data_IF_773283771097
#
_entry.id   IF_773283771097
#
_cell.length_a   1.000
_cell.length_b   1.000
_cell.length_c   1.000
_cell.angle_alpha   90.00
_cell.angle_beta   90.00
_cell.angle_gamma   90.00
#
_symmetry.space_group_name_H-M   'P 1'
#
loop_
_entity.id
_entity.type
_entity.pdbx_description
1 polymer ?
#
# COMPACT_ATOMS: atom_id res chain seq x y z
N UNK A 1 -7.27 13.20 -11.45
CA UNK A 1 -7.81 13.13 -10.01
C UNK A 1 -6.93 11.73 -9.45
N UNK A 2 -6.44 10.85 -9.89
CA UNK A 2 -5.57 9.78 -9.31
C UNK A 2 -4.16 10.22 -8.62
N UNK A 3 -3.40 10.90 -9.72
CA UNK A 3 -1.81 11.30 -9.52
C UNK A 3 -2.16 12.23 -8.53
N UNK A 4 -3.14 12.75 -7.25
CA UNK A 4 -2.86 13.61 -6.59
C UNK A 4 -3.31 12.95 -4.99
N UNK A 5 -3.56 11.64 -4.94
CA UNK A 5 -3.64 10.76 -4.25
C UNK A 5 -2.83 9.95 -3.93
N UNK A 6 -2.64 9.20 -5.40
CA UNK A 6 -1.07 8.35 -5.65
C UNK A 6 -0.03 8.53 -4.91
N UNK A 7 0.41 9.65 -4.96
CA UNK A 7 1.22 10.22 -3.98
C UNK A 7 1.37 10.86 -2.84
N UNK A 8 2.19 11.10 -1.74
CA UNK A 8 1.67 11.62 -0.55
C UNK A 8 1.97 13.23 -0.71
N UNK A 9 1.57 13.81 0.44
CA UNK A 9 1.51 15.25 -0.25
C UNK A 9 3.19 15.72 -0.64
N UNK A 10 4.10 15.31 0.62
CA UNK A 10 5.21 15.51 0.14
C UNK A 10 5.99 15.89 -0.86
N UNK A 11 5.39 15.22 -2.02
CA UNK A 11 5.98 15.04 -3.38
C UNK A 11 5.41 16.27 -3.94
N UNK A 12 4.23 17.23 -3.76
CA UNK A 12 3.89 18.20 -4.24
C UNK A 12 4.37 19.55 -3.33
N UNK A 13 4.27 19.81 -2.14
CA UNK A 13 4.54 20.51 -1.48
C UNK A 13 6.38 20.61 -1.72
N UNK A 14 6.87 19.77 -1.63
CA UNK A 14 8.37 19.70 -1.60
C UNK A 14 9.30 19.52 -2.89
N UNK A 15 8.05 19.80 -4.10
CA UNK A 15 8.96 19.52 -5.20
C UNK A 15 9.33 18.59 -5.95
N UNK A 16 9.19 17.06 -4.97
CA UNK A 16 9.91 15.97 -5.16
C UNK A 16 10.04 15.63 -6.57
N UNK A 17 9.28 15.98 -7.27
CA UNK A 17 9.18 15.61 -9.12
C UNK A 17 10.22 16.13 -9.81
N UNK A 18 10.95 17.31 -9.10
CA UNK A 18 12.05 17.87 -9.72
C UNK A 18 13.27 16.79 -9.62
N UNK A 19 13.05 16.11 -8.41
CA UNK A 19 14.53 15.28 -7.99
C UNK A 19 14.44 14.30 -8.90
N UNK A 20 12.89 14.03 -9.47
CA UNK A 20 12.41 12.92 -10.06
C UNK A 20 12.51 13.12 -11.57
N UNK A 21 13.46 14.32 -11.98
CA UNK A 21 13.29 14.86 -13.89
C UNK A 21 11.92 15.31 -14.28
N UNK A 22 10.98 15.65 -13.39
CA UNK A 22 9.87 16.33 -14.15
C UNK A 22 10.04 17.90 -14.05
N UNK A 23 9.84 18.38 -14.80
CA UNK A 23 10.04 20.07 -14.93
C UNK A 23 8.83 20.95 -14.05
N UNK A 24 8.05 20.34 -13.73
CA UNK A 24 7.12 20.52 -12.82
C UNK A 24 5.76 19.60 -12.81
N UNK A 25 4.83 20.00 -11.84
CA UNK A 25 3.56 18.86 -11.51
C UNK A 25 3.05 18.54 -12.39
N UNK A 26 2.80 19.41 -13.34
CA UNK A 26 1.84 19.47 -14.65
C UNK A 26 2.68 18.24 -15.76
N UNK A 27 4.08 18.67 -15.66
CA UNK A 27 5.31 17.32 -16.59
C UNK A 27 5.35 16.05 -16.13
N UNK A 28 5.11 16.02 -14.72
CA UNK A 28 4.88 14.78 -13.69
C UNK A 28 3.52 14.30 -14.23
N UNK A 29 2.48 14.46 -14.34
CA UNK A 29 1.14 14.04 -14.43
C UNK A 29 0.96 13.82 -15.68
N UNK A 30 1.62 14.67 -17.06
CA UNK A 30 1.87 14.20 -18.32
C UNK A 30 2.77 13.19 -18.74
N UNK A 31 3.67 13.44 -17.96
CA UNK A 31 4.55 12.43 -18.66
C UNK A 31 4.78 10.56 -18.14
N UNK A 32 3.78 10.91 -16.72
CA UNK A 32 3.95 9.35 -15.96
C UNK A 32 2.44 8.79 -15.73
N UNK A 33 1.34 9.53 -15.30
CA UNK A 33 0.37 9.26 -14.69
C UNK A 33 -0.59 8.98 -16.54
N UNK A 34 -0.51 10.43 -16.96
CA UNK A 34 -1.50 9.97 -18.23
C UNK A 34 -1.30 9.34 -19.11
N UNK A 35 -0.06 8.69 -19.76
CA UNK A 35 0.48 7.56 -20.34
C UNK A 35 0.06 6.38 -19.50
N UNK A 36 0.36 6.06 -18.71
CA UNK A 36 0.63 4.70 -17.69
C UNK A 36 -1.58 4.33 -17.75
N UNK A 37 -2.25 5.48 -17.53
CA UNK A 37 -3.69 5.04 -17.96
C UNK A 37 -3.98 4.86 -19.15
N UNK A 38 -3.48 5.47 -19.63
CA UNK A 38 -4.02 5.79 -21.35
C UNK A 38 -3.63 4.37 -21.87
N UNK A 39 -2.52 3.52 -21.58
CA UNK A 39 -2.59 2.44 -22.09
C UNK A 39 -3.79 1.23 -21.67
N UNK A 40 -4.33 1.16 -20.63
CA UNK A 40 -5.10 0.60 -19.82
C UNK A 40 -6.30 0.49 -20.65
N UNK A 41 -7.17 -0.69 -20.89
CA UNK A 41 -9.03 -0.94 -21.20
C UNK A 41 -9.62 -0.04 -19.99
N UNK A 42 -9.87 0.55 -20.48
CA UNK A 42 -11.47 1.40 -19.35
C UNK A 42 -12.21 0.29 -19.20
N UNK A 43 -12.72 -1.28 -19.48
CA UNK A 43 -13.96 -1.95 -18.93
C UNK A 43 -12.77 -2.90 -17.78
N UNK A 44 -11.79 -3.13 -18.06
CA UNK A 44 -10.51 -3.48 -17.23
C UNK A 44 -10.64 -2.07 -15.85
N UNK A 45 -10.03 -1.15 -16.06
CA UNK A 45 -10.19 -0.31 -15.07
C UNK A 45 -11.31 0.31 -14.37
N UNK A 46 -12.67 -0.21 -15.09
CA UNK A 46 -13.89 -0.39 -14.22
C UNK A 46 -13.79 -1.57 -13.20
N UNK A 47 -13.76 -2.46 -13.81
CA UNK A 47 -14.11 -3.63 -13.48
C UNK A 47 -13.02 -3.85 -12.28
N UNK A 48 -11.86 -3.26 -11.85
CA UNK A 48 -10.88 -3.35 -10.75
C UNK A 48 -11.52 -2.11 -9.69
N UNK A 49 -12.25 -0.95 -10.35
CA UNK A 49 -13.09 -0.08 -9.18
C UNK A 49 -14.11 -0.58 -8.70
N UNK A 50 -14.74 -1.27 -9.22
CA UNK A 50 -15.85 -2.53 -8.64
C UNK A 50 -15.35 -3.11 -7.61
N UNK A 51 -14.59 -4.27 -8.20
CA UNK A 51 -13.93 -5.19 -6.84
C UNK A 51 -13.39 -4.05 -6.00
N UNK A 52 -12.47 -3.30 -6.21
CA UNK A 52 -12.24 -2.31 -4.99
C UNK A 52 -12.98 -1.80 -4.10
N UNK A 53 -14.09 -1.71 -4.31
CA UNK A 53 -15.48 -1.07 -3.79
C UNK A 53 -16.29 -1.57 -3.06
N UNK A 54 -16.46 -3.28 -3.39
CA UNK A 54 -17.23 -3.77 -2.92
C UNK A 54 -16.72 -4.73 -2.42
N UNK A 55 -14.78 -4.54 -1.99
CA UNK A 55 -13.80 -5.71 -1.06
C UNK A 55 -14.30 -5.26 0.48
N UNK A 56 -15.22 -6.38 0.90
CA UNK A 56 -15.74 -6.15 2.53
C UNK A 56 -15.38 -7.70 2.75
N UNK A 57 -14.44 -8.21 3.84
CA UNK A 57 -14.22 -8.92 4.70
C UNK A 57 -15.03 -9.74 5.60
N UNK A 58 -16.00 -8.50 6.10
CA UNK A 58 -16.95 -8.34 7.26
C UNK A 58 -18.27 -9.62 6.97
N UNK A 59 -18.19 -8.86 5.45
CA UNK A 59 -19.58 -10.22 5.16
C UNK A 59 -19.15 -11.69 5.35
N UNK A 60 -18.34 -12.20 5.67
CA UNK A 60 -17.79 -13.14 6.57
C UNK A 60 -18.03 -13.32 7.76
N UNK A 61 -18.64 -12.57 8.75
CA UNK A 61 -18.71 -12.45 9.67
C UNK A 61 -19.48 -11.92 10.10
N UNK A 62 -20.87 -11.40 9.46
CA UNK A 62 -21.85 -10.87 10.17
C UNK A 62 -21.61 -9.35 10.06
N UNK A 63 -20.81 -8.77 9.26
CA UNK A 63 -20.35 -7.19 9.38
C UNK A 63 -19.64 -6.93 10.33
N UNK A 64 -18.94 -7.56 11.36
CA UNK A 64 -17.78 -7.82 12.21
C UNK A 64 -16.66 -8.10 11.28
N UNK A 65 -15.66 -7.20 10.89
CA UNK A 65 -14.51 -7.23 10.04
C UNK A 65 -13.36 -7.48 11.12
N UNK A 66 -13.71 -6.74 12.46
CA UNK A 66 -12.45 -7.71 13.85
C UNK A 66 -12.69 -8.96 13.43
N UNK A 67 -13.69 -9.45 13.72
CA UNK A 67 -14.19 -10.92 13.75
C UNK A 67 -13.55 -11.91 12.39
N UNK A 68 -13.71 -11.44 11.46
CA UNK A 68 -13.48 -11.72 10.52
C UNK A 68 -11.71 -11.66 10.03
N UNK A 69 -11.35 -10.76 10.60
CA UNK A 69 -9.96 -10.82 10.66
C UNK A 69 -8.80 -11.86 11.86
N UNK A 70 -9.82 -12.09 12.59
CA UNK A 70 -9.49 -12.58 13.84
C UNK A 70 -9.77 -14.18 13.92
N UNK A 71 -10.23 -14.68 12.45
CA UNK A 71 -10.34 -16.26 12.15
C UNK A 71 -8.80 -16.32 11.18
N UNK A 72 -8.23 -15.34 10.81
CA UNK A 72 -6.81 -15.54 10.15
C UNK A 72 -6.02 -16.27 10.69
N UNK A 73 -5.48 -17.42 9.91
CA UNK A 73 -4.42 -18.49 10.38
C UNK A 73 -3.26 -18.40 10.16
N UNK A 74 -3.02 -17.83 9.25
CA UNK A 74 -1.57 -17.46 7.94
C UNK A 74 -0.99 -16.31 9.15
N UNK A 75 0.73 -16.63 9.13
CA UNK A 75 1.30 -15.68 9.54
C UNK A 75 1.11 -14.07 8.76
N UNK A 76 1.13 -12.91 8.93
CA UNK A 76 1.00 -11.72 8.73
C UNK A 76 2.10 -10.79 8.47
N UNK A 77 2.48 -10.12 7.34
CA UNK A 77 3.16 -9.43 7.40
C UNK A 77 2.74 -8.26 7.05
N UNK A 78 2.02 -7.08 7.50
CA UNK A 78 1.35 -5.82 7.61
C UNK A 78 2.40 -4.70 7.16
N UNK A 79 2.54 -3.59 6.22
CA UNK A 79 3.85 -2.94 5.83
C UNK A 79 3.12 -1.97 4.97
N UNK A 80 2.15 -1.13 5.63
CA UNK A 80 1.37 0.39 5.01
C UNK A 80 2.26 1.43 5.36
N UNK A 81 2.25 2.11 4.40
CA UNK A 81 2.79 3.41 4.45
C UNK A 81 2.62 4.95 5.64
N UNK A 82 3.17 5.06 6.29
CA UNK A 82 2.60 6.48 7.27
C UNK A 82 1.96 7.85 6.99
N UNK A 83 2.37 7.86 5.84
CA UNK A 83 1.75 9.29 4.90
C UNK A 83 0.95 8.48 3.68
N UNK A 84 0.33 7.40 3.66
CA UNK A 84 -0.61 6.93 2.82
C UNK A 84 -2.24 7.96 3.11
N UNK A 85 -2.45 8.47 1.92
CA UNK A 85 -3.62 9.10 2.33
C UNK A 85 -5.40 8.57 2.65
N UNK A 86 -5.15 7.35 1.77
CA UNK A 86 -6.44 6.40 1.94
C UNK A 86 -6.22 4.71 2.39
N UNK A 87 -5.12 4.64 2.49
CA UNK A 87 -4.57 3.12 2.91
C UNK A 87 -4.16 3.63 4.34
N UNK A 88 -4.78 4.17 5.53
CA UNK A 88 -4.07 4.81 6.91
C UNK A 88 -3.14 4.03 7.51
N UNK A 89 -2.35 4.58 8.23
CA UNK A 89 -1.50 3.64 9.19
C UNK A 89 -1.88 3.26 10.52
N UNK A 90 -2.95 4.55 11.29
CA UNK A 90 -4.37 4.34 11.78
C UNK A 90 -5.13 3.22 11.68
N UNK A 91 -5.46 2.81 10.52
CA UNK A 91 -6.08 1.59 9.64
C UNK A 91 -5.56 0.49 9.85
N UNK A 92 -4.51 0.32 9.37
CA UNK A 92 -3.56 -0.74 9.31
C UNK A 92 -2.99 -0.98 10.44
N UNK A 93 -3.07 -0.06 11.56
CA UNK A 93 -3.06 -0.67 13.20
C UNK A 93 -4.15 -0.93 14.05
N UNK A 94 -5.49 -0.71 13.54
CA UNK A 94 -6.87 -1.58 13.96
C UNK A 94 -6.75 -3.04 13.34
N UNK A 95 -6.41 -3.52 12.15
CA UNK A 95 -6.27 -4.22 11.47
C UNK A 95 -5.23 -5.08 12.08
N UNK A 96 -4.28 -4.61 12.43
CA UNK A 96 -2.93 -5.69 12.96
C UNK A 96 -3.33 -6.14 14.43
N UNK A 97 -4.01 -4.77 15.14
CA UNK A 97 -5.24 -5.23 16.65
C UNK A 97 -5.52 -6.24 16.46
N UNK A 98 -6.69 -6.82 15.50
CA UNK A 98 -7.84 -7.69 15.73
C UNK A 98 -6.75 -8.97 14.84
N UNK A 99 -5.74 -9.32 13.69
CA UNK A 99 -5.12 -10.30 13.34
C UNK A 99 -4.10 -10.89 14.85
N UNK A 100 -3.69 -9.78 15.53
CA UNK A 100 -3.25 -10.16 17.11
C UNK A 100 -1.88 -10.52 16.59
N UNK A 101 -1.34 -11.87 17.36
CA UNK A 101 -0.07 -11.96 17.46
C UNK A 101 0.70 -12.78 15.68
N UNK A 102 -0.11 -12.94 15.18
CA UNK A 102 0.14 -13.68 14.11
C UNK A 102 0.45 -12.57 12.94
N UNK A 103 0.29 -11.14 13.17
CA UNK A 103 0.40 -9.80 12.67
C UNK A 103 1.70 -9.45 12.62
N UNK A 104 2.72 -9.04 12.14
CA UNK A 104 4.10 -8.55 12.06
C UNK A 104 3.93 -7.02 11.32
N UNK A 105 3.60 -6.06 12.03
CA UNK A 105 3.32 -4.90 11.48
C UNK A 105 4.61 -3.90 11.27
N UNK A 106 5.13 -3.64 9.80
CA UNK A 106 6.35 -2.80 9.61
C UNK A 106 6.10 -1.68 8.89
N UNK A 107 5.70 -0.26 9.40
CA UNK A 107 5.03 0.49 8.57
C UNK A 107 6.42 1.14 7.82
N UNK A 108 6.01 1.35 6.54
CA UNK A 108 7.17 2.04 5.57
C UNK A 108 7.11 3.64 5.65
N UNK A 109 8.46 4.23 6.36
CA UNK A 109 8.92 5.27 6.32
C UNK A 109 9.21 6.03 4.98
N UNK A 110 8.47 7.36 4.67
CA UNK A 110 8.44 7.40 3.38
C UNK A 110 6.78 9.02 3.12
N UNK A 111 7.85 9.33 2.36
CA UNK A 111 6.50 10.44 2.03
C UNK A 111 6.09 10.08 0.68
N UNK A 112 6.75 9.15 0.02
CA UNK A 112 6.13 9.15 -1.03
C UNK A 112 4.35 7.90 -1.27
N UNK A 113 3.52 7.79 -0.18
CA UNK A 113 2.19 7.47 0.25
C UNK A 113 2.30 6.53 -0.68
N UNK A 114 0.79 6.04 -0.81
CA UNK A 114 0.72 4.97 -1.25
C UNK A 114 1.77 4.41 -2.53
N UNK A 115 2.90 5.19 -3.05
CA UNK A 115 3.60 4.49 -3.85
C UNK A 115 4.67 4.05 -3.62
N UNK A 116 4.76 4.10 -1.87
CA UNK A 116 6.52 3.47 -1.32
C UNK A 116 5.70 1.93 -1.00
N UNK A 117 4.89 1.54 -1.34
CA UNK A 117 3.99 0.07 -1.73
C UNK A 117 4.38 -0.50 -3.37
N UNK A 118 4.35 0.18 -3.74
CA UNK A 118 5.14 0.12 -5.32
C UNK A 118 6.79 0.74 -5.83
N UNK A 119 7.33 0.26 -5.05
CA UNK A 119 8.77 1.47 -5.43
C UNK A 119 9.45 0.44 -6.77
N UNK A 120 9.20 0.68 -8.04
CA UNK A 120 9.56 0.15 -9.35
C UNK A 120 10.51 1.86 -9.80
N UNK A 121 10.11 3.12 -9.36
CA UNK A 121 10.98 4.25 -9.52
C UNK A 121 12.38 3.95 -9.21
N UNK A 122 13.44 4.97 -9.91
CA UNK A 122 14.79 4.82 -9.62
C UNK A 122 14.77 5.78 -7.90
N UNK A 123 13.74 6.83 -7.71
CA UNK A 123 13.48 7.75 -6.65
C UNK A 123 12.96 6.58 -5.02
N UNK A 124 12.78 5.60 -5.47
CA UNK A 124 12.42 4.87 -4.37
C UNK A 124 13.00 3.79 -3.77
N UNK A 125 14.68 3.82 -4.28
CA UNK A 125 15.09 2.60 -3.89
C UNK A 125 15.15 2.18 -2.55
N UNK A 126 15.07 3.34 -1.35
CA UNK A 126 15.08 2.72 -0.11
C UNK A 126 14.10 1.93 0.14
N UNK A 127 12.53 2.37 -0.78
CA UNK A 127 11.29 1.85 -0.07
C UNK A 127 11.43 0.41 -0.23
N UNK A 128 11.97 0.34 -1.84
CA UNK A 128 12.54 -1.02 -2.29
C UNK A 128 13.62 -1.91 -0.92
N UNK A 129 14.00 -1.22 -1.28
CA UNK A 129 15.52 -2.10 0.01
C UNK A 129 14.60 -2.42 1.47
N UNK A 130 13.89 -1.49 1.49
CA UNK A 130 13.21 -1.91 2.85
C UNK A 130 11.93 -3.06 2.71
N UNK A 131 11.53 -2.95 1.34
CA UNK A 131 10.11 -4.26 1.41
C UNK A 131 11.03 -5.47 1.14
N UNK A 132 12.22 -5.13 0.11
CA UNK A 132 13.16 -6.31 0.03
C UNK A 132 13.30 -7.23 0.86
N UNK A 133 14.34 -6.40 2.28
CA UNK A 133 14.99 -6.93 3.29
C UNK A 133 13.92 -7.58 4.12
N UNK A 134 12.99 -6.77 4.90
CA UNK A 134 11.75 -7.33 5.35
C UNK A 134 11.17 -8.17 4.87
N UNK A 135 10.76 -8.11 3.38
CA UNK A 135 9.99 -9.36 3.32
C UNK A 135 10.45 -10.66 3.32
N UNK A 136 11.80 -10.79 3.22
CA UNK A 136 12.82 -12.23 3.21
C UNK A 136 13.35 -12.38 4.50
N UNK A 137 13.37 -11.24 5.21
CA UNK A 137 13.46 -11.50 6.70
C UNK A 137 11.88 -12.13 7.42
N UNK A 138 11.05 -12.04 6.73
CA UNK A 138 10.10 -12.49 7.36
C UNK A 138 9.43 -13.83 6.70
N UNK A 139 9.65 -14.16 5.79
CA UNK A 139 10.03 -15.64 5.08
C UNK A 139 10.87 -16.46 5.70
N UNK A 140 11.75 -16.31 5.92
CA UNK A 140 12.84 -16.76 6.87
C UNK A 140 12.67 -16.95 8.39
N UNK A 141 11.69 -16.91 8.39
CA UNK A 141 11.40 -16.87 10.00
C UNK A 141 10.61 -18.63 9.97
N UNK A 142 10.62 -19.27 11.02
CA UNK A 142 10.48 -20.57 11.37
C UNK A 142 8.95 -20.49 11.52
N UNK A 143 8.13 -21.07 10.80
CA UNK A 143 6.56 -20.97 10.95
C UNK A 143 6.21 -20.93 12.24
N UNK A 144 5.21 -20.29 12.99
CA UNK A 144 5.16 -20.47 13.86
C UNK A 144 3.82 -21.61 13.99
N UNK A 145 4.03 -22.68 14.58
CA UNK A 145 3.20 -23.59 14.53
C UNK A 145 2.15 -23.42 15.68
N UNK A 146 0.73 -23.20 14.88
CA UNK A 146 0.17 -22.93 16.05
C UNK A 146 -0.58 -24.40 16.32
N UNK A 147 -0.37 -24.76 17.31
CA UNK A 147 -1.37 -26.09 18.18
C UNK A 147 -2.77 -25.38 17.77
N UNK A 148 -3.68 -26.36 17.10
CA UNK A 148 -5.11 -26.86 17.24
C UNK A 148 -5.70 -26.85 18.16
#
# INVERSE_FOLDING_TARGET
IYAGWGVGEGWYTERRYEAAGYASAEDFVSRSYLPAFAQCDASDLLAQVRAWREADVAAHADGAWECALGRVRADVLLMPCDSDKYFTLAEAEREARALGRRCTLAPIRSDAGHRAGDPHRPELRAERDFLTHTVRAFLEQPTTTIAR
#
